data_IF_071424444295
#
_entry.id   IF_071424444295
#
_cell.length_a   1.000
_cell.length_b   1.000
_cell.length_c   1.000
_cell.angle_alpha   90.00
_cell.angle_beta   90.00
_cell.angle_gamma   90.00
#
_symmetry.space_group_name_H-M   'P 1'
#
loop_
_entity.id
_entity.type
_entity.pdbx_description
1 polymer ?
#
# COMPACT_ATOMS: atom_id res chain seq x y z
N UNK A 1 -8.51 -24.22 -2.03
CA UNK A 1 -7.77 -22.91 -1.31
C UNK A 1 -7.97 -22.71 -0.31
N UNK A 2 -7.58 -23.21 1.12
CA UNK A 2 -8.32 -23.35 2.46
C UNK A 2 -8.52 -21.85 3.05
N UNK A 3 -9.43 -21.58 3.65
CA UNK A 3 -10.13 -20.42 4.31
C UNK A 3 -10.01 -20.46 5.89
N UNK A 4 -9.54 -19.76 6.61
CA UNK A 4 -9.06 -19.79 7.89
C UNK A 4 -9.43 -18.86 8.32
N UNK A 5 -10.09 -18.33 10.66
CA UNK A 5 -10.21 -17.48 10.94
C UNK A 5 -9.63 -17.54 12.05
N UNK A 6 -8.82 -18.44 12.77
CA UNK A 6 -8.07 -18.05 13.92
C UNK A 6 -6.36 -18.43 13.33
N UNK A 7 -5.94 -17.46 14.36
CA UNK A 7 -4.23 -17.82 14.32
C UNK A 7 -3.45 -18.88 14.42
N UNK A 8 -4.58 -19.53 15.58
CA UNK A 8 -4.09 -21.38 15.79
C UNK A 8 -3.89 -22.02 14.21
N UNK A 9 -4.86 -21.59 13.57
CA UNK A 9 -4.91 -22.63 12.55
C UNK A 9 -4.39 -21.79 11.26
N UNK A 10 -4.11 -21.32 11.00
CA UNK A 10 -3.01 -20.43 10.28
C UNK A 10 -1.40 -20.96 10.42
N UNK A 11 -1.40 -20.71 11.76
CA UNK A 11 -0.06 -21.44 12.67
C UNK A 11 0.38 -22.97 12.46
N UNK A 12 -0.90 -24.02 12.39
CA UNK A 12 -0.71 -25.20 12.13
C UNK A 12 -0.73 -25.56 10.41
N UNK A 13 -1.31 -24.44 9.59
CA UNK A 13 -0.80 -24.97 8.49
C UNK A 13 0.46 -24.44 8.16
N UNK A 14 1.23 -23.61 8.67
CA UNK A 14 2.74 -22.90 8.34
C UNK A 14 3.64 -23.72 9.02
N UNK A 15 3.08 -24.39 9.91
CA UNK A 15 4.24 -25.53 10.70
C UNK A 15 4.22 -26.80 9.66
N UNK A 16 3.29 -27.35 9.15
CA UNK A 16 3.26 -28.05 8.58
C UNK A 16 4.20 -27.55 7.09
N UNK A 17 3.39 -26.74 6.35
CA UNK A 17 4.11 -26.48 4.86
C UNK A 17 5.83 -26.01 5.49
N UNK A 18 6.15 -25.01 6.45
CA UNK A 18 7.85 -25.29 6.72
C UNK A 18 8.51 -26.86 6.97
N UNK A 19 7.93 -27.59 7.52
CA UNK A 19 8.81 -28.71 7.89
C UNK A 19 8.45 -30.26 6.70
N UNK A 20 7.61 -29.26 5.29
CA UNK A 20 8.14 -29.78 4.03
C UNK A 20 8.99 -28.97 3.45
N UNK A 21 9.33 -27.98 4.11
CA UNK A 21 10.70 -27.30 3.36
C UNK A 21 9.92 -26.19 2.01
N UNK A 22 8.70 -25.66 2.23
CA UNK A 22 8.21 -24.98 1.46
C UNK A 22 8.35 -23.09 1.80
N UNK A 23 8.78 -22.71 0.64
CA UNK A 23 8.35 -21.13 0.71
C UNK A 23 6.97 -20.29 1.16
N UNK A 24 7.16 -19.68 1.49
CA UNK A 24 5.72 -18.37 1.81
C UNK A 24 6.07 -17.50 1.66
N UNK A 25 5.35 -17.20 0.36
CA UNK A 25 4.67 -15.50 0.00
C UNK A 25 3.21 -15.23 0.87
N UNK A 26 3.63 -14.09 1.32
CA UNK A 26 2.37 -13.32 1.88
C UNK A 26 1.86 -11.86 1.07
N UNK A 27 0.65 -11.84 1.17
CA UNK A 27 0.07 -10.58 0.43
C UNK A 27 -0.92 -10.18 1.78
N UNK A 28 -0.70 -9.33 2.39
CA UNK A 28 -1.14 -8.66 3.10
C UNK A 28 -2.46 -7.52 2.88
N UNK A 29 -3.76 -7.48 2.64
CA UNK A 29 -4.87 -6.82 2.29
C UNK A 29 -5.77 -6.35 3.41
N UNK A 30 -6.85 -5.22 3.01
CA UNK A 30 -8.01 -4.81 3.83
C UNK A 30 -9.09 -5.73 2.87
N UNK A 31 -9.00 -6.58 1.94
CA UNK A 31 -10.10 -6.74 1.08
C UNK A 31 -10.45 -6.14 0.46
N UNK A 32 -11.75 -6.24 -0.60
CA UNK A 32 -12.28 -5.49 -1.75
C UNK A 32 -11.35 -5.69 -2.80
N UNK A 33 -10.41 -6.74 -3.10
CA UNK A 33 -9.70 -7.47 -4.13
C UNK A 33 -10.02 -6.82 -5.40
N UNK A 34 -8.73 -6.45 -6.35
CA UNK A 34 -9.13 -5.92 -7.77
C UNK A 34 -7.63 -6.06 -8.37
N UNK A 35 -7.35 -5.96 -9.72
CA UNK A 35 -6.36 -6.10 -10.31
C UNK A 35 -4.69 -5.79 -9.61
N UNK A 36 -5.01 -4.57 -9.05
CA UNK A 36 -3.66 -4.09 -8.13
C UNK A 36 -3.27 -5.16 -7.58
N UNK A 37 -4.07 -6.01 -6.52
CA UNK A 37 -3.85 -6.94 -5.57
C UNK A 37 -3.84 -8.54 -6.15
N UNK A 38 -4.08 -8.41 -7.43
CA UNK A 38 -4.02 -9.64 -8.41
C UNK A 38 -2.47 -9.62 -8.72
N UNK A 39 -1.89 -8.24 -8.93
CA UNK A 39 -0.64 -8.28 -9.15
C UNK A 39 0.34 -9.02 -8.04
N UNK A 40 -0.03 -8.49 -6.89
CA UNK A 40 0.98 -9.07 -5.75
C UNK A 40 0.91 -10.92 -5.37
N UNK A 41 -0.13 -11.03 -5.86
CA UNK A 41 -0.44 -12.72 -5.55
C UNK A 41 0.06 -13.46 -7.18
N UNK A 42 -0.25 -12.59 -7.93
CA UNK A 42 0.80 -13.36 -9.24
C UNK A 42 2.46 -13.01 -8.97
N UNK A 43 2.71 -12.16 -7.91
CA UNK A 43 4.01 -12.40 -8.05
C UNK A 43 4.42 -13.21 -6.57
N UNK A 44 3.74 -12.90 -5.81
CA UNK A 44 3.99 -13.39 -4.79
C UNK A 44 4.26 -15.50 -5.17
N UNK A 45 2.98 -15.50 -6.59
CA UNK A 45 2.70 -17.41 -6.99
C UNK A 45 3.79 -17.39 -7.65
N UNK A 46 4.77 -16.60 -8.65
CA UNK A 46 5.53 -17.04 -9.18
C UNK A 46 6.91 -16.89 -8.01
N UNK A 47 6.86 -16.48 -6.95
CA UNK A 47 8.14 -16.73 -6.23
C UNK A 47 8.02 -17.83 -5.22
N UNK A 48 7.38 -18.03 -4.93
CA UNK A 48 6.75 -19.30 -3.23
C UNK A 48 5.96 -20.23 -4.07
N UNK A 49 6.19 -21.40 -2.91
CA UNK A 49 5.48 -22.49 -3.35
C UNK A 49 4.61 -22.61 -2.59
N UNK A 50 3.92 -21.94 -1.50
CA UNK A 50 2.76 -21.56 -1.01
C UNK A 50 2.42 -19.87 -1.20
N UNK A 51 1.29 -19.32 -1.33
CA UNK A 51 0.74 -17.93 -1.20
C UNK A 51 -0.14 -18.03 -0.06
N UNK A 52 -0.09 -17.14 0.93
CA UNK A 52 -1.01 -16.61 1.64
C UNK A 52 -1.26 -14.90 1.20
N UNK A 53 -3.04 -15.13 1.28
CA UNK A 53 -3.49 -13.86 1.36
C UNK A 53 -4.12 -13.31 2.78
N UNK A 54 -3.97 -12.33 3.52
CA UNK A 54 -4.84 -11.85 4.65
C UNK A 54 -5.66 -10.79 4.38
N UNK A 55 -7.09 -10.66 4.92
CA UNK A 55 -8.18 -10.00 4.22
C UNK A 55 -8.89 -9.41 5.66
N UNK A 56 -7.96 -8.63 6.05
CA UNK A 56 -8.63 -7.91 7.50
C UNK A 56 -8.34 -5.92 7.48
N UNK A 57 -9.52 -5.66 7.56
CA UNK A 57 -10.04 -3.65 7.67
C UNK A 57 -9.19 -4.00 8.91
N UNK A 58 -7.90 -3.42 9.05
CA UNK A 58 -7.65 -3.09 10.48
C UNK A 58 -8.31 -1.46 10.90
N UNK A 59 -8.52 -1.65 12.45
CA UNK A 59 -9.44 -0.94 12.85
C UNK A 59 -8.57 0.81 13.48
N UNK A 60 -7.28 -0.20 13.63
CA UNK A 60 -6.38 0.48 14.72
C UNK A 60 -5.65 1.70 13.22
N UNK A 61 -5.61 1.47 12.31
CA UNK A 61 -5.20 2.15 11.21
C UNK A 61 -5.76 3.57 10.65
N UNK A 62 -7.02 3.45 11.16
CA UNK A 62 -7.77 4.59 10.51
C UNK A 62 -8.29 5.46 12.53
N UNK A 63 -8.37 6.50 11.76
CA UNK A 63 -8.49 7.86 12.16
C UNK A 63 -10.20 8.24 12.66
N UNK A 64 -10.45 8.63 13.81
CA UNK A 64 -12.08 8.77 13.67
C UNK A 64 -12.77 9.68 13.01
N UNK A 65 -11.86 10.31 12.00
CA UNK A 65 -12.72 10.62 10.49
C UNK A 65 -12.70 9.91 9.13
N UNK A 66 -12.07 8.63 9.29
CA UNK A 66 -11.94 8.06 8.39
C UNK A 66 -12.53 6.93 7.77
N UNK A 67 -12.41 6.62 6.29
CA UNK A 67 -13.35 5.38 5.59
C UNK A 67 -13.59 4.07 6.83
N UNK A 68 -13.53 3.93 7.95
CA UNK A 68 -13.53 2.47 8.17
C UNK A 68 -15.00 1.82 8.65
N UNK A 69 -16.06 2.97 8.82
CA UNK A 69 -17.50 1.67 8.55
C UNK A 69 -17.28 1.87 6.95
N UNK A 70 -17.22 2.72 6.12
CA UNK A 70 -17.71 2.37 5.02
C UNK A 70 -16.50 1.72 3.96
N UNK A 71 -15.72 1.46 4.31
CA UNK A 71 -14.96 0.53 3.78
C UNK A 71 -15.21 -0.48 3.11
N UNK A 72 -14.70 -0.83 1.70
CA UNK A 72 -15.84 -1.54 0.79
C UNK A 72 -15.38 -3.81 1.16
N UNK A 73 -16.17 -3.96 1.27
CA UNK A 73 -16.04 -5.27 1.97
C UNK A 73 -17.15 -6.53 0.75
N UNK A 74 -16.35 -6.97 0.15
CA UNK A 74 -17.00 -8.58 -0.71
C UNK A 74 -16.16 -9.50 -0.53
N UNK A 75 -16.32 -10.44 0.39
CA UNK A 75 -15.07 -11.87 0.71
C UNK A 75 -15.37 -13.18 -0.16
N UNK A 76 -17.01 -13.09 -0.81
CA UNK A 76 -17.16 -13.52 -1.67
C UNK A 76 -16.32 -13.77 -2.98
N UNK A 77 -15.93 -12.24 -3.24
CA UNK A 77 -15.44 -11.84 -4.99
C UNK A 77 -14.05 -11.68 -4.54
N UNK A 78 -13.47 -11.53 -3.50
CA UNK A 78 -11.91 -12.03 -3.24
C UNK A 78 -11.47 -12.94 -2.94
N UNK A 79 -12.21 -14.05 -2.53
CA UNK A 79 -12.20 -15.68 -2.31
C UNK A 79 -12.48 -16.11 -3.89
N UNK A 80 -12.95 -15.59 -4.66
CA UNK A 80 -12.89 -15.94 -6.38
C UNK A 80 -11.56 -15.81 -6.83
N UNK A 81 -11.18 -14.12 -6.40
CA UNK A 81 -10.07 -13.68 -7.16
C UNK A 81 -8.43 -14.82 -6.72
N UNK A 82 -8.82 -14.85 -5.14
CA UNK A 82 -7.43 -15.42 -4.47
C UNK A 82 -7.38 -16.83 -5.61
N UNK A 83 -8.63 -17.05 -5.43
CA UNK A 83 -8.75 -19.06 -5.96
C UNK A 83 -8.27 -19.11 -7.71
N UNK A 84 -8.41 -18.04 -8.41
CA UNK A 84 -8.24 -17.54 -9.62
C UNK A 84 -6.26 -17.45 -9.73
N UNK A 85 -5.80 -16.79 -8.77
CA UNK A 85 -4.55 -16.67 -8.60
C UNK A 85 -3.60 -17.98 -7.82
N UNK A 86 -4.39 -18.64 -8.01
CA UNK A 86 -3.53 -19.79 -7.11
C UNK A 86 -3.15 -19.37 -5.67
N UNK A 87 -3.99 -18.95 -4.87
CA UNK A 87 -3.57 -18.50 -3.22
C UNK A 87 -3.85 -20.11 -2.76
N UNK A 88 -3.18 -20.29 -1.38
CA UNK A 88 -3.27 -21.77 -0.99
C UNK A 88 -4.03 -21.42 0.21
N UNK A 89 -3.90 -20.39 0.64
CA UNK A 89 -4.60 -19.43 1.70
C UNK A 89 -5.48 -18.36 2.19
N UNK A 90 -6.36 -17.93 2.77
CA UNK A 90 -7.02 -16.98 3.05
C UNK A 90 -7.16 -16.67 4.44
N UNK A 91 -6.60 -15.92 5.12
CA UNK A 91 -7.01 -15.61 6.30
C UNK A 91 -7.73 -14.33 6.50
N UNK A 92 -8.71 -14.25 7.48
CA UNK A 92 -10.02 -13.33 7.80
C UNK A 92 -10.32 -13.28 9.47
N UNK A 93 -9.28 -12.66 9.96
CA UNK A 93 -9.45 -12.88 11.13
C UNK A 93 -10.67 -11.87 11.95
N UNK A 94 -11.15 -12.10 12.94
CA UNK A 94 -12.10 -10.76 13.45
C UNK A 94 -10.94 -9.78 14.40
N UNK A 95 -11.97 -8.48 14.35
CA UNK A 95 -10.47 -7.77 15.25
C UNK A 95 -10.11 -8.44 16.80
N UNK A 96 -11.09 -8.90 17.39
CA UNK A 96 -11.46 -9.75 18.21
C UNK A 96 -9.82 -10.96 18.50
N UNK A 97 -9.52 -11.43 17.51
CA UNK A 97 -8.74 -12.30 17.18
C UNK A 97 -7.43 -11.89 17.60
N UNK A 98 -7.31 -10.43 16.33
CA UNK A 98 -6.52 -9.95 16.36
C UNK A 98 -5.92 -9.05 17.62
N UNK A 99 -6.84 -8.25 18.33
CA UNK A 99 -6.59 -7.57 19.17
C UNK A 99 -7.45 -7.89 20.72
N UNK A 100 -7.11 -8.69 21.42
CA UNK A 100 -7.53 -8.83 22.93
C UNK A 100 -6.86 -7.67 23.92
N UNK A 101 -7.41 -6.81 24.57
CA UNK A 101 -6.47 -6.11 25.60
C UNK A 101 -5.07 -5.11 25.19
N UNK A 102 -5.34 -5.17 24.03
CA UNK A 102 -4.02 -4.42 22.90
C UNK A 102 -3.24 -3.55 23.55
N UNK A 103 -2.16 -3.49 23.89
CA UNK A 103 -0.94 -2.46 24.93
C UNK A 103 0.32 -2.55 24.09
N UNK A 104 0.47 -3.23 23.10
CA UNK A 104 1.45 -2.92 22.82
C UNK A 104 1.50 -2.40 21.05
N UNK A 105 2.16 -1.55 20.32
CA UNK A 105 2.20 -1.31 19.42
C UNK A 105 3.62 -1.08 18.95
N UNK A 106 3.84 -1.32 17.54
CA UNK A 106 5.07 -1.05 16.64
C UNK A 106 5.26 0.69 16.06
N UNK A 107 5.88 1.36 16.01
CA UNK A 107 5.96 2.67 15.34
C UNK A 107 7.23 2.92 15.01
N UNK A 108 7.15 3.61 13.86
CA UNK A 108 8.56 3.75 13.37
C UNK A 108 8.75 5.66 13.07
N UNK A 109 9.66 6.01 13.55
CA UNK A 109 9.96 7.59 13.66
C UNK A 109 10.27 8.23 12.12
N UNK A 110 10.45 9.29 12.18
CA UNK A 110 10.79 10.05 11.15
C UNK A 110 10.08 9.69 9.67
N UNK A 111 9.90 8.36 9.48
CA UNK A 111 9.56 8.23 7.95
C UNK A 111 8.21 8.06 8.14
N UNK A 112 7.54 8.52 9.02
CA UNK A 112 5.71 7.97 9.44
C UNK A 112 5.14 9.81 9.68
N UNK A 113 6.75 10.62 9.94
CA UNK A 113 5.99 12.03 10.34
C UNK A 113 5.95 12.84 8.66
N UNK A 114 6.25 12.24 7.63
CA UNK A 114 5.49 12.72 6.12
C UNK A 114 4.77 12.86 5.76
N UNK A 115 4.35 13.51 4.42
CA UNK A 115 3.30 12.97 3.16
C UNK A 115 2.24 12.85 3.84
N UNK A 116 1.94 11.48 3.64
CA UNK A 116 0.19 10.79 4.14
C UNK A 116 0.62 11.20 5.36
N UNK A 117 1.60 10.90 6.24
CA UNK A 117 1.82 10.61 7.71
C UNK A 117 1.20 11.75 8.39
N UNK A 118 1.45 13.37 7.64
CA UNK A 118 0.94 14.20 8.54
C UNK A 118 -0.29 14.45 8.80
N UNK A 119 -1.29 13.81 7.82
CA UNK A 119 -2.67 13.72 7.62
C UNK A 119 -3.50 12.74 8.42
N UNK A 120 -2.33 11.96 8.98
CA UNK A 120 -3.22 10.64 9.23
C UNK A 120 -2.12 10.21 10.32
N UNK A 121 -1.58 10.73 11.68
CA UNK A 121 -0.82 10.48 12.39
C UNK A 121 -0.51 8.93 13.26
N UNK A 122 -1.73 8.39 13.29
CA UNK A 122 -1.92 7.25 13.82
C UNK A 122 -1.93 6.09 12.72
N UNK A 123 -1.63 6.02 11.25
CA UNK A 123 -1.85 5.33 10.38
C UNK A 123 -0.87 4.12 10.66
N UNK A 124 0.27 5.02 10.81
CA UNK A 124 1.45 3.95 10.01
C UNK A 124 1.87 3.53 11.62
N UNK A 125 1.61 4.03 12.77
CA UNK A 125 1.57 3.17 14.03
C UNK A 125 0.75 1.88 14.05
N UNK A 126 -0.40 1.88 12.86
CA UNK A 126 -1.72 1.02 13.26
C UNK A 126 -1.28 0.21 12.12
N UNK A 127 -0.45 0.69 10.94
CA UNK A 127 -0.28 -0.75 10.08
C UNK A 127 1.13 -0.95 10.36
N UNK A 128 2.53 -0.32 10.91
CA UNK A 128 3.39 -1.51 11.34
C UNK A 128 2.70 -2.59 12.75
N UNK A 129 1.92 -1.94 13.27
CA UNK A 129 1.28 -3.08 14.76
C UNK A 129 0.99 -3.90 13.50
N UNK A 130 0.12 -3.83 12.88
CA UNK A 130 -0.66 -5.15 12.01
C UNK A 130 0.15 -6.03 11.45
N UNK A 131 1.17 -5.37 10.39
CA UNK A 131 2.09 -5.68 9.69
C UNK A 131 2.92 -6.87 10.36
N UNK A 132 3.60 -6.76 11.68
CA UNK A 132 4.24 -6.72 12.59
C UNK A 132 3.69 -8.47 12.80
N UNK A 133 2.37 -8.31 13.82
CA UNK A 133 1.43 -9.31 13.94
C UNK A 133 1.58 -10.25 12.83
N UNK A 134 0.85 -9.97 11.94
CA UNK A 134 1.49 -10.90 10.87
C UNK A 134 2.83 -11.71 10.58
N UNK A 135 3.42 -10.93 10.08
CA UNK A 135 5.04 -11.47 10.29
C UNK A 135 5.40 -11.95 11.55
N UNK A 136 4.75 -12.02 12.45
CA UNK A 136 4.96 -13.54 13.98
C UNK A 136 3.99 -14.63 13.70
N UNK A 137 2.68 -14.29 12.98
CA UNK A 137 1.63 -15.21 12.61
C UNK A 137 2.52 -15.81 11.77
N UNK A 138 2.43 -15.52 10.43
CA UNK A 138 2.70 -16.01 9.25
C UNK A 138 4.00 -16.53 8.93
N UNK A 139 5.04 -16.18 9.65
CA UNK A 139 6.39 -16.39 9.25
C UNK A 139 6.50 -16.31 7.76
N UNK A 140 6.60 -15.18 6.52
CA UNK A 140 6.84 -15.46 5.20
C UNK A 140 8.36 -15.27 5.39
N UNK A 141 8.42 -16.01 4.19
CA UNK A 141 9.85 -16.02 3.44
C UNK A 141 9.87 -14.59 2.48
N UNK A 142 8.85 -14.49 2.13
CA UNK A 142 8.58 -13.31 1.50
C UNK A 142 7.02 -12.29 1.29
N UNK A 143 7.43 -11.55 1.54
CA UNK A 143 6.10 -10.40 1.76
C UNK A 143 5.81 -9.19 0.84
N UNK A 144 5.04 -9.22 -0.11
CA UNK A 144 4.31 -8.35 -1.25
C UNK A 144 3.48 -6.91 -0.75
N UNK A 145 4.03 -6.13 -1.02
CA UNK A 145 3.67 -4.81 -0.71
C UNK A 145 2.99 -3.86 -2.34
N UNK A 146 2.42 -3.24 -2.78
CA UNK A 146 2.41 -2.51 -3.48
C UNK A 146 3.02 -1.17 -3.77
N UNK A 147 4.10 -0.64 -5.04
CA UNK A 147 4.06 0.73 -4.96
C UNK A 147 3.93 1.98 -4.84
N UNK A 148 2.06 1.73 -5.13
CA UNK A 148 1.43 3.13 -4.76
C UNK A 148 1.25 3.09 -4.13
N UNK A 149 1.72 2.49 -2.71
CA UNK A 149 1.58 3.14 -1.31
C UNK A 149 3.05 2.89 -0.97
N UNK A 150 4.08 3.65 -1.56
CA UNK A 150 5.20 3.73 -1.84
C UNK A 150 6.03 4.24 -0.28
N UNK A 151 5.10 5.14 0.12
CA UNK A 151 5.77 5.11 1.98
C UNK A 151 5.52 4.24 2.86
N UNK A 152 4.40 3.80 2.84
CA UNK A 152 3.88 2.55 3.63
C UNK A 152 4.83 1.38 3.29
N UNK A 153 5.52 1.08 1.86
CA UNK A 153 6.39 0.13 1.47
C UNK A 153 7.70 0.66 2.26
N UNK A 154 8.33 1.75 2.01
CA UNK A 154 9.64 1.98 2.87
C UNK A 154 9.36 1.90 4.31
N UNK A 155 8.36 2.57 4.76
CA UNK A 155 7.93 2.28 6.92
C UNK A 155 8.25 0.95 7.01
N UNK A 156 7.44 0.22 6.19
CA UNK A 156 7.73 -1.54 6.75
C UNK A 156 8.80 -2.13 6.30
N UNK A 157 9.57 -1.78 4.87
CA UNK A 157 11.02 -1.99 4.73
C UNK A 157 12.02 -1.51 6.19
N UNK A 158 11.79 -0.44 6.42
CA UNK A 158 12.48 0.30 7.60
C UNK A 158 12.39 -0.74 8.66
N UNK A 159 10.89 -0.97 9.14
CA UNK A 159 10.82 -1.55 10.62
C UNK A 159 11.35 -3.35 10.33
N UNK A 160 11.14 -4.05 9.24
CA UNK A 160 11.67 -5.36 8.86
C UNK A 160 13.31 -5.04 9.06
N UNK A 161 13.97 -3.77 8.55
CA UNK A 161 15.45 -3.73 9.02
C UNK A 161 15.78 -3.87 10.59
N UNK A 162 14.85 -2.74 11.29
CA UNK A 162 15.42 -2.45 12.26
C UNK A 162 15.21 -3.55 13.13
N UNK A 163 13.87 -4.41 13.32
CA UNK A 163 13.95 -5.37 14.06
C UNK A 163 14.20 -6.72 13.45
N UNK A 164 14.92 -6.83 12.79
CA UNK A 164 15.26 -7.75 11.95
C UNK A 164 14.69 -9.06 12.28
N UNK A 165 13.08 -8.52 10.82
CA UNK A 165 12.07 -9.55 10.64
C UNK A 165 12.97 -10.73 9.81
N UNK A 166 13.05 -11.83 9.65
CA UNK A 166 13.33 -12.89 8.50
C UNK A 166 12.34 -12.68 7.85
N UNK A 167 11.77 -11.44 7.07
CA UNK A 167 11.66 -11.80 5.61
C UNK A 167 11.93 -10.55 4.83
N UNK A 168 11.48 -10.76 3.86
CA UNK A 168 12.45 -10.35 2.22
C UNK A 168 11.04 -9.30 2.02
N UNK A 169 10.94 -8.22 2.15
CA UNK A 169 10.06 -6.87 1.46
C UNK A 169 9.93 -6.65 -0.45
N UNK A 170 9.17 -7.00 -1.06
CA UNK A 170 9.26 -7.04 -2.41
C UNK A 170 8.25 -6.20 -2.62
N UNK A 171 8.31 -5.00 -3.42
CA UNK A 171 7.53 -3.80 -3.67
C UNK A 171 7.42 -4.78 -4.96
N UNK A 172 5.93 -4.25 -5.50
CA UNK A 172 5.31 -4.48 -6.87
C UNK A 172 4.67 -3.06 -7.60
N UNK A 173 4.81 -3.25 -8.67
CA UNK A 173 4.73 -2.09 -9.51
C UNK A 173 3.07 -1.29 -9.30
N UNK A 174 3.22 0.00 -9.67
CA UNK A 174 1.30 0.47 -9.55
C UNK A 174 0.86 -0.32 -10.86
N UNK A 175 -0.12 -0.82 -10.54
CA UNK A 175 -1.62 -1.71 -11.58
C UNK A 175 -2.61 0.17 -11.76
N UNK A 176 -2.50 0.00 -13.22
CA UNK A 176 -3.32 1.38 -13.92
C UNK A 176 -4.51 1.04 -14.62
N UNK A 177 -5.84 1.82 -14.38
CA UNK A 177 -6.65 1.48 -15.42
C UNK A 177 -6.28 1.84 -16.78
N UNK A 178 -7.16 1.57 -17.78
CA UNK A 178 -6.67 1.61 -19.32
C UNK A 178 -6.51 3.38 -19.59
N UNK A 179 -6.93 4.52 -18.55
CA UNK A 179 -6.97 5.70 -18.61
C UNK A 179 -5.40 6.11 -17.79
N UNK A 180 -4.81 5.27 -17.11
CA UNK A 180 -3.53 5.64 -16.34
C UNK A 180 -3.92 6.09 -15.31
N UNK A 181 -5.10 5.95 -14.60
CA UNK A 181 -5.58 5.88 -13.32
C UNK A 181 -5.22 4.78 -12.20
N UNK A 182 -4.46 4.73 -11.39
CA UNK A 182 -3.85 4.17 -10.14
C UNK A 182 -5.21 3.00 -9.52
N UNK A 183 -5.25 1.89 -9.77
CA UNK A 183 -5.96 0.92 -9.17
C UNK A 183 -5.70 0.93 -7.39
N UNK A 184 -7.64 0.99 -6.72
CA UNK A 184 -7.75 1.54 -5.58
C UNK A 184 -8.99 1.04 -5.28
N UNK A 185 -9.44 0.79 -4.39
CA UNK A 185 -10.89 0.39 -3.59
C UNK A 185 -11.60 2.01 -3.64
N UNK A 186 -10.84 2.41 -3.41
CA UNK A 186 -11.45 3.90 -3.10
C UNK A 186 -12.11 4.55 -4.58
N UNK A 187 -11.63 3.85 -5.39
CA UNK A 187 -11.86 4.41 -6.88
C UNK A 187 -13.56 4.40 -7.27
N UNK A 188 -14.21 2.91 -6.40
CA UNK A 188 -15.32 2.54 -6.34
C UNK A 188 -16.52 4.11 -6.01
N UNK A 189 -15.66 4.68 -4.62
CA UNK A 189 -16.39 6.02 -4.65
C UNK A 189 -17.08 7.20 -4.94
N UNK A 190 -16.06 6.99 -6.28
CA UNK A 190 -16.18 8.39 -7.26
C UNK A 190 -17.66 8.29 -7.97
N UNK A 191 -18.59 9.09 -8.02
CA UNK A 191 -19.21 9.51 -9.22
C UNK A 191 -18.23 9.39 -10.63
N UNK A 192 -19.48 9.49 -11.77
CA UNK A 192 -18.64 9.47 -13.48
C UNK A 192 -18.25 10.39 -13.26
N UNK A 193 -18.53 11.33 -13.04
CA UNK A 193 -17.73 12.51 -13.53
C UNK A 193 -16.23 12.55 -12.45
N UNK A 194 -16.38 12.48 -11.33
CA UNK A 194 -15.64 12.55 -10.33
C UNK A 194 -14.20 11.30 -11.01
N UNK A 195 -14.93 10.42 -11.47
CA UNK A 195 -13.73 9.03 -12.33
C UNK A 195 -13.07 9.38 -13.34
N UNK A 196 -13.89 10.61 -14.35
CA UNK A 196 -12.91 11.01 -15.29
C UNK A 196 -12.12 12.18 -14.95
N UNK A 197 -12.73 13.01 -13.67
CA UNK A 197 -11.82 14.01 -13.12
C UNK A 197 -10.03 13.73 -12.68
N UNK A 198 -10.58 12.33 -12.21
CA UNK A 198 -9.35 11.57 -11.35
C UNK A 198 -8.40 11.19 -12.18
N UNK A 199 -8.65 11.11 -13.41
CA UNK A 199 -7.20 10.91 -14.60
C UNK A 199 -6.40 11.66 -14.91
N UNK A 200 -6.53 13.41 -14.20
CA UNK A 200 -5.96 14.12 -13.83
C UNK A 200 -4.32 13.72 -12.82
N UNK A 201 -4.70 12.94 -12.22
CA UNK A 201 -3.74 12.85 -11.06
C UNK A 201 -2.66 12.07 -12.12
N UNK A 202 -3.33 10.96 -12.92
CA UNK A 202 -2.43 10.30 -14.18
C UNK A 202 -1.33 11.40 -15.25
N UNK A 203 -2.35 12.43 -15.67
CA UNK A 203 -1.77 13.72 -16.56
C UNK A 203 -0.43 14.14 -15.87
N UNK A 204 -0.90 14.90 -14.16
CA UNK A 204 -0.09 15.09 -13.44
C UNK A 204 1.45 14.53 -13.47
N UNK A 205 1.02 13.02 -13.00
CA UNK A 205 2.51 12.35 -12.91
C UNK A 205 3.47 12.12 -14.09
N UNK A 206 2.63 12.06 -15.76
CA UNK A 206 3.45 12.00 -16.89
C UNK A 206 4.60 13.27 -17.07
N UNK A 207 3.30 14.35 -16.58
CA UNK A 207 4.22 15.51 -16.59
C UNK A 207 5.49 15.94 -16.01
N UNK A 208 5.05 15.56 -14.68
CA UNK A 208 6.37 15.20 -13.56
C UNK A 208 7.39 14.35 -13.79
N UNK A 209 7.47 13.35 -14.71
CA UNK A 209 7.97 12.35 -15.36
C UNK A 209 8.69 13.27 -16.25
N UNK A 210 8.43 13.72 -17.13
CA UNK A 210 8.71 14.36 -17.96
C UNK A 210 10.05 15.71 -17.68
N UNK A 211 9.53 16.12 -16.72
CA UNK A 211 10.15 17.60 -16.26
C UNK A 211 11.56 16.84 -15.61
N UNK A 212 11.23 16.07 -14.47
CA UNK A 212 12.24 15.15 -14.02
C UNK A 212 13.78 15.10 -14.78
N UNK A 213 13.17 14.17 -16.08
CA UNK A 213 14.01 13.94 -16.62
C UNK A 213 14.51 14.87 -17.78
N UNK A 214 14.43 15.97 -17.68
CA UNK A 214 15.21 17.47 -18.64
C UNK A 214 15.66 18.30 -17.30
N UNK A 215 16.26 17.61 -16.33
CA UNK A 215 16.98 18.30 -15.29
C UNK A 215 15.76 19.22 -13.91
N UNK A 216 15.01 19.33 -14.18
CA UNK A 216 14.05 20.38 -13.81
C UNK A 216 14.30 19.87 -11.90
N UNK A 217 14.31 20.96 -10.94
CA UNK A 217 14.38 21.04 -9.49
C UNK A 217 13.13 20.63 -8.66
N UNK A 218 13.10 20.01 -7.66
CA UNK A 218 12.30 19.60 -6.82
C UNK A 218 10.98 20.74 -6.97
N UNK A 219 11.66 22.09 -6.64
CA UNK A 219 10.31 23.11 -6.81
C UNK A 219 9.28 23.34 -8.12
N UNK A 220 10.46 23.12 -9.22
CA UNK A 220 9.90 23.53 -10.79
C UNK A 220 9.18 21.93 -10.78
N UNK A 221 9.18 20.86 -10.15
CA UNK A 221 8.19 19.53 -10.39
C UNK A 221 7.56 19.92 -9.65
N UNK A 222 6.96 19.96 -8.28
CA UNK A 222 5.79 20.68 -7.77
C UNK A 222 4.80 21.27 -8.32
N UNK A 223 5.34 22.61 -9.01
CA UNK A 223 4.86 23.65 -9.69
C UNK A 223 4.14 23.30 -10.87
N UNK A 224 5.11 22.33 -11.40
CA UNK A 224 4.39 22.21 -13.00
C UNK A 224 3.61 21.08 -12.55
N UNK A 225 2.82 19.98 -11.68
CA UNK A 225 2.23 18.91 -11.73
C UNK A 225 0.94 20.18 -10.56
N UNK A 226 1.64 20.81 -10.34
CA UNK A 226 0.59 21.36 -9.52
C UNK A 226 -0.47 22.29 -10.74
N UNK A 227 0.06 22.92 -11.36
CA UNK A 227 -0.56 23.69 -12.48
C UNK A 227 -1.17 22.45 -13.04
N UNK A 228 -1.11 21.53 -13.06
CA UNK A 228 -1.52 20.21 -14.33
C UNK A 228 -2.98 20.12 -13.09
N UNK A 229 -3.00 19.72 -12.12
CA UNK A 229 -3.66 19.41 -11.39
C UNK A 229 -5.20 20.87 -11.01
N UNK A 230 -4.73 21.84 -10.23
CA UNK A 230 -5.50 23.01 -10.60
C UNK A 230 -6.20 23.19 -12.12
N UNK A 231 -5.70 22.88 -13.02
CA UNK A 231 -7.29 22.57 -14.65
C UNK A 231 -7.94 21.42 -14.29
N UNK A 232 -8.00 21.25 -13.11
CA UNK A 232 -9.70 20.41 -13.04
C UNK A 232 -10.11 20.85 -11.50
N UNK A 233 -11.77 21.18 -12.09
CA UNK A 233 -12.10 22.18 -10.67
C UNK A 233 -12.72 21.20 -9.82
N UNK A 234 -12.91 19.71 -9.98
CA UNK A 234 -12.93 18.33 -8.81
C UNK A 234 -11.90 18.39 -7.83
N UNK A 235 -10.55 18.34 -8.41
CA UNK A 235 -9.28 18.52 -7.43
C UNK A 235 -8.70 19.23 -6.77
N UNK A 236 -8.59 18.87 -5.74
CA UNK A 236 -7.99 19.64 -4.45
C UNK A 236 -6.67 18.57 -3.89
N UNK A 237 -5.73 19.38 -4.24
CA UNK A 237 -4.61 19.25 -3.73
C UNK A 237 -4.45 19.05 -2.17
N UNK A 238 -4.14 18.14 -1.80
CA UNK A 238 -3.44 17.98 -0.14
C UNK A 238 -1.79 18.17 0.04
N UNK A 239 -1.83 17.14 -0.98
CA UNK A 239 0.04 17.45 -1.31
C UNK A 239 0.39 17.03 -2.60
N UNK A 240 1.81 17.84 -2.76
CA UNK A 240 2.50 17.35 -3.70
C UNK A 240 3.87 17.18 -3.73
N UNK A 241 4.87 16.54 -3.76
CA UNK A 241 6.01 16.49 -2.55
C UNK A 241 7.14 15.50 -3.43
N UNK A 242 8.29 16.09 -3.39
CA UNK A 242 9.92 15.62 -3.74
C UNK A 242 10.35 15.15 -2.71
N UNK A 243 10.66 13.51 -2.16
CA UNK A 243 11.18 13.27 -1.33
C UNK A 243 12.77 12.60 -1.44
N UNK A 244 13.49 12.53 -0.39
CA UNK A 244 14.56 11.55 -0.85
C UNK A 244 13.71 9.82 -0.27
N UNK A 245 14.44 8.93 -1.68
CA UNK A 245 13.67 7.24 -1.27
C UNK A 245 13.18 6.87 -0.14
N UNK A 246 15.03 7.33 0.92
CA UNK A 246 15.04 5.73 1.90
C UNK A 246 14.65 6.73 3.39
N UNK A 247 14.73 8.24 3.35
CA UNK A 247 14.44 8.70 4.84
C UNK A 247 13.10 9.52 4.71
N UNK A 248 11.89 9.74 3.36
CA UNK A 248 10.98 10.00 2.96
C UNK A 248 11.22 11.89 3.32
N UNK A 249 11.99 12.59 3.65
CA UNK A 249 11.99 13.90 3.77
C UNK A 249 12.28 14.40 2.58
N UNK A 250 11.47 16.14 2.70
CA UNK A 250 11.88 16.27 1.31
C UNK A 250 13.14 17.01 1.02
N UNK A 251 13.24 17.55 -0.75
CA UNK A 251 14.69 17.34 -1.04
C UNK A 251 14.53 18.84 -1.61
N UNK A 252 15.46 19.94 -1.62
CA UNK A 252 15.59 21.10 -2.81
C UNK A 252 16.28 20.21 -3.62
N UNK A 253 17.37 19.35 -4.06
CA UNK A 253 18.53 19.14 -4.94
C UNK A 253 17.85 17.68 -5.21
N UNK A 254 17.85 16.95 -6.53
CA UNK A 254 17.53 15.56 -6.81
C UNK A 254 19.06 15.13 -7.40
N UNK A 255 19.84 15.16 -6.36
CA UNK A 255 21.51 13.91 -6.15
C UNK A 255 21.47 12.79 -6.19
N UNK A 256 19.99 12.11 -5.38
CA UNK A 256 20.30 10.32 -5.29
C UNK A 256 18.45 10.47 -5.64
N UNK A 257 18.41 8.95 -5.23
CA UNK A 257 17.16 8.54 -5.66
C UNK A 257 15.68 8.83 -4.65
N UNK A 258 15.12 9.72 -5.38
CA UNK A 258 13.56 10.59 -5.00
C UNK A 258 12.36 9.78 -5.17
N UNK A 259 11.55 9.40 -4.29
CA UNK A 259 9.93 9.59 -4.71
C UNK A 259 9.30 10.98 -4.73
N UNK A 260 8.89 11.52 -6.07
CA UNK A 260 7.83 12.07 -5.92
C UNK A 260 5.95 11.53 -5.79
N UNK A 261 5.39 11.77 -5.04
CA UNK A 261 3.91 11.20 -4.51
C UNK A 261 3.59 12.65 -4.38
N UNK A 262 2.00 12.05 -4.57
CA UNK A 262 0.61 12.88 -4.50
C UNK A 262 -0.57 12.51 -3.62
N UNK A 263 -1.19 13.13 -2.72
CA UNK A 263 -2.30 12.88 -2.41
C UNK A 263 -3.27 14.34 -3.06
N UNK A 264 -4.15 14.05 -3.61
CA UNK A 264 -5.34 15.08 -3.93
C UNK A 264 -6.53 14.29 -3.85
N UNK A 265 -7.89 15.22 -3.26
CA UNK A 265 -9.05 14.94 -3.38
C UNK A 265 -9.62 15.54 -4.71
N UNK A 266 -10.27 14.07 -5.28
CA UNK A 266 -11.43 14.32 -6.39
C UNK A 266 -12.71 14.66 -5.20
N UNK A 267 -13.39 15.46 -5.25
CA UNK A 267 -14.75 15.31 -4.70
C UNK A 267 -14.36 15.12 -3.50
N UNK A 268 -14.68 14.39 -2.70
CA UNK A 268 -14.71 13.97 -1.35
C UNK A 268 -13.60 12.65 -1.22
N UNK A 269 -13.40 12.31 -2.21
CA UNK A 269 -12.31 11.03 -2.54
C UNK A 269 -11.03 11.43 -2.62
N UNK A 270 -9.90 10.84 -1.13
CA UNK A 270 -8.91 11.04 -1.64
C UNK A 270 -7.89 10.12 -2.06
N UNK A 271 -7.11 10.15 -3.36
CA UNK A 271 -6.59 9.57 -4.20
C UNK A 271 -5.18 9.95 -4.20
N UNK A 272 -4.31 8.52 -4.08
CA UNK A 272 -3.16 9.05 -4.21
C UNK A 272 -2.14 8.71 -5.62
N UNK A 273 -1.32 9.17 -6.10
CA UNK A 273 -0.17 8.31 -6.73
C UNK A 273 1.53 8.91 -6.79
N UNK A 274 2.33 7.93 -7.29
CA UNK A 274 3.56 8.66 -7.76
C UNK A 274 4.27 8.02 -8.28
N UNK A 275 5.74 8.57 -8.53
CA UNK A 275 6.72 7.53 -9.14
C UNK A 275 8.34 7.79 -8.54
N UNK A 276 9.27 6.89 -8.59
CA UNK A 276 10.30 7.16 -8.13
C UNK A 276 11.62 7.82 -9.40
N UNK A 277 12.35 7.97 -9.25
CA UNK A 277 13.69 8.64 -10.42
C UNK A 277 14.97 8.60 -9.37
N UNK A 278 15.98 7.77 -10.14
CA UNK A 278 17.06 7.62 -9.77
C UNK A 278 17.93 8.08 -10.90
N UNK A 279 18.42 9.84 -10.20
CA UNK A 279 19.42 10.04 -11.81
C UNK A 279 20.67 9.38 -11.49
N UNK A 280 21.13 8.44 -11.36
CA UNK A 280 21.52 7.68 -11.80
C UNK A 280 22.13 6.45 -12.93
#
# INVERSE_FOLDING_TARGET
>A
MEHVLTIENVRNMISKWKKEGYSIGYVPTMGFLHDGHASLIDQARKNNDKVIVSIFVNPIQFGENEDLSTYPRDINSDKKLCESHGVNLIFTPSPEEMYQDKKAFVDILDLSNTLCGIRRPIHFKGVCTVVAKFFNIIQPTNAYFGEKDAQQLAIIRKMVFDLNFPVNIIGVPIVREQDGLAKSSRNTYLSSDERKAATILYKSIQTGKQAIKRGASADSIINTMTEIINTEPLAKIDYISVVDANTMQPVEEINDPVLVAMAVYIGSTRLIDNFSYDPN
#
